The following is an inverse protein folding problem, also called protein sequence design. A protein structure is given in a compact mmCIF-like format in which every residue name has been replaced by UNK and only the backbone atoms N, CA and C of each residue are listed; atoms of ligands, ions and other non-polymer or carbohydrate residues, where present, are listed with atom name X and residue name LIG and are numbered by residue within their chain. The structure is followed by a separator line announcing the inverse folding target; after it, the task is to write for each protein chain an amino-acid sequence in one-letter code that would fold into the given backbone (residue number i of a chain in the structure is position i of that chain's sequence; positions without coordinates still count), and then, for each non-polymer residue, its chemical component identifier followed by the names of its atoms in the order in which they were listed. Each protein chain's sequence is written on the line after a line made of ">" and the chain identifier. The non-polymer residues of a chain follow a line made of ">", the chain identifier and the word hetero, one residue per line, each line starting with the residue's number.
data_IF_293557447166
#
_entry.id   IF_293557447166
#
_cell.length_a   1.000
_cell.length_b   1.000
_cell.length_c   1.000
_cell.angle_alpha   90.00
_cell.angle_beta   90.00
_cell.angle_gamma   90.00
#
_symmetry.space_group_name_H-M   'P 1'
#
loop_
_entity.id
_entity.type
_entity.pdbx_description
1 polymer ?
#
# COMPACT_ATOMS: atom_id res chain seq x y z
N UNK A 1 -3.68 -3.14 -10.39
CA UNK A 1 -2.82 -2.58 -10.28
C UNK A 1 -2.06 -4.18 -10.68
N UNK A 2 -1.61 -4.91 -11.25
CA UNK A 2 -1.33 -6.15 -11.62
C UNK A 2 0.28 -6.27 -11.08
N UNK A 3 0.93 -4.83 -11.21
CA UNK A 3 2.41 -5.09 -10.43
C UNK A 3 2.18 -4.66 -8.82
N UNK A 4 1.30 -4.24 -8.14
CA UNK A 4 1.21 -4.60 -6.60
C UNK A 4 1.16 -5.72 -6.11
N UNK A 5 0.04 -6.25 -7.13
CA UNK A 5 -0.37 -7.96 -7.01
C UNK A 5 0.89 -8.86 -6.90
N UNK A 6 1.71 -8.11 -7.89
CA UNK A 6 2.90 -9.66 -8.10
C UNK A 6 4.00 -9.50 -6.90
N UNK A 7 4.07 -7.90 -6.50
CA UNK A 7 5.41 -7.80 -5.85
C UNK A 7 5.04 -8.33 -4.24
N UNK A 8 3.38 -8.21 -3.99
CA UNK A 8 2.81 -8.34 -2.51
C UNK A 8 3.17 -10.25 -2.93
N UNK A 9 2.47 -10.72 -3.94
CA UNK A 9 2.47 -12.33 -3.64
C UNK A 9 3.77 -12.70 -4.01
N UNK A 10 4.82 -12.42 -4.02
CA UNK A 10 6.05 -12.90 -3.95
C UNK A 10 7.12 -12.47 -2.47
N UNK A 11 7.09 -11.38 -1.73
CA UNK A 11 7.26 -10.97 -0.84
C UNK A 11 6.48 -10.67 0.37
N UNK A 12 5.05 -11.90 0.49
CA UNK A 12 4.54 -11.56 1.58
C UNK A 12 4.72 -12.86 2.45
N UNK A 13 5.45 -13.82 1.30
CA UNK A 13 6.40 -14.81 2.65
C UNK A 13 7.97 -13.95 3.39
N UNK A 14 8.00 -13.15 2.97
CA UNK A 14 9.05 -12.68 3.55
C UNK A 14 8.29 -11.49 4.77
N UNK A 15 7.22 -11.29 4.49
CA UNK A 15 7.19 -10.84 5.94
C UNK A 15 6.32 -9.72 5.58
N UNK A 16 5.79 -8.86 3.95
CA UNK A 16 5.33 -8.01 3.47
C UNK A 16 4.09 -8.19 3.79
N UNK A 17 3.05 -6.86 4.24
CA UNK A 17 1.97 -6.92 4.47
C UNK A 17 1.53 -6.02 2.90
N UNK A 18 0.47 -5.65 2.57
CA UNK A 18 0.23 -4.52 1.99
C UNK A 18 -1.52 -4.77 1.89
N UNK A 19 -1.81 -3.08 2.66
CA UNK A 19 -3.35 -2.70 2.60
C UNK A 19 -3.11 -1.95 1.34
N UNK A 20 -4.68 -1.94 0.81
CA UNK A 20 -4.83 -1.15 -0.68
C UNK A 20 -6.18 -0.25 0.19
N UNK A 21 -6.15 0.93 0.21
CA UNK A 21 -6.67 1.73 0.99
C UNK A 21 -7.75 2.06 -0.10
N UNK A 22 -9.31 2.07 -0.13
CA UNK A 22 -9.96 2.85 -0.97
C UNK A 22 -10.97 4.02 -0.18
N UNK A 23 -10.97 5.31 -0.72
CA UNK A 23 -11.64 6.64 0.52
C UNK A 23 -12.41 6.95 -0.44
N UNK A 24 -13.32 8.00 0.15
CA UNK A 24 -14.56 8.18 -0.61
C UNK A 24 -15.78 7.58 -1.60
N UNK A 25 -15.26 6.12 -1.38
CA UNK A 25 -16.06 5.55 -2.51
C UNK A 25 -16.88 4.39 -1.67
N UNK A 26 -18.10 4.14 -2.06
CA UNK A 26 -19.44 2.98 -1.80
C UNK A 26 -18.69 1.55 -1.90
N UNK A 27 -18.93 1.26 -0.63
CA UNK A 27 -18.58 0.04 -0.38
C UNK A 27 -18.47 -1.79 -1.91
N UNK A 28 -19.51 -0.94 -2.19
CA UNK A 28 -20.26 -2.03 -3.55
C UNK A 28 -19.43 -1.58 -4.63
N UNK A 29 -18.93 -0.41 -4.79
CA UNK A 29 -18.14 0.09 -6.24
C UNK A 29 -16.70 -0.68 -5.62
N UNK A 30 -16.33 -0.32 -4.70
CA UNK A 30 -15.15 -1.04 -4.07
C UNK A 30 -14.95 -2.41 -4.09
N UNK A 31 -15.93 -3.14 -3.77
CA UNK A 31 -15.79 -4.35 -4.14
C UNK A 31 -16.01 -5.08 -4.88
N UNK A 32 -17.05 -4.20 -5.84
CA UNK A 32 -17.07 -4.46 -7.70
C UNK A 32 -15.39 -4.67 -8.07
N UNK A 33 -15.15 -3.70 -7.99
CA UNK A 33 -13.55 -3.24 -8.49
C UNK A 33 -12.55 -4.43 -8.06
N UNK A 34 -12.32 -4.65 -6.68
CA UNK A 34 -11.20 -5.47 -5.93
C UNK A 34 -11.65 -6.75 -6.83
N UNK A 35 -12.60 -7.61 -7.66
CA UNK A 35 -12.66 -8.67 -7.48
C UNK A 35 -12.83 -8.44 -8.93
N UNK A 36 -13.06 -7.53 -10.05
CA UNK A 36 -12.70 -7.33 -11.21
C UNK A 36 -11.35 -7.29 -11.89
N UNK A 37 -10.64 -6.62 -10.91
CA UNK A 37 -9.06 -6.67 -11.21
C UNK A 37 -8.73 -7.05 -10.52
N UNK A 38 -8.73 -8.44 -9.82
CA UNK A 38 -8.42 -9.78 -9.37
C UNK A 38 -6.97 -9.06 -7.90
N UNK A 39 -7.92 -7.75 -7.33
CA UNK A 39 -6.85 -7.48 -6.39
C UNK A 39 -6.20 -8.82 -5.37
N UNK A 40 -5.20 -9.13 -4.89
CA UNK A 40 -4.89 -10.21 -3.57
C UNK A 40 -4.66 -10.11 -2.55
N UNK A 41 -4.34 -8.45 -2.45
CA UNK A 41 -4.02 -8.00 -1.38
C UNK A 41 -5.47 -7.25 -0.77
N UNK A 42 -5.48 -7.07 0.54
CA UNK A 42 -6.63 -6.91 1.38
C UNK A 42 -7.08 -5.32 0.95
N UNK A 43 -8.56 -4.87 0.92
CA UNK A 43 -8.61 -4.19 0.09
C UNK A 43 -9.59 -3.48 1.46
N UNK A 44 -8.95 -2.26 1.99
CA UNK A 44 -9.84 -1.46 3.08
C UNK A 44 -10.27 -0.12 2.70
N UNK A 45 -11.50 0.21 3.17
CA UNK A 45 -12.57 1.28 3.10
C UNK A 45 -12.66 2.10 3.78
N UNK A 46 -12.83 3.65 3.41
CA UNK A 46 -12.38 5.06 3.98
C UNK A 46 -13.75 5.32 3.63
N UNK A 47 -14.92 5.36 3.74
CA UNK A 47 -15.72 6.28 3.19
C UNK A 47 -15.82 7.49 3.49
N UNK A 48 -15.61 7.75 4.98
CA UNK A 48 -15.33 10.10 4.81
C UNK A 48 -14.10 10.20 4.24
N UNK A 49 -13.17 9.83 3.65
CA UNK A 49 -11.72 10.00 4.02
C UNK A 49 -10.83 10.76 4.81
N UNK A 50 -11.54 10.64 5.99
CA UNK A 50 -11.49 11.37 7.10
C UNK A 50 -9.73 10.69 7.35
N UNK A 51 -9.64 9.11 7.39
CA UNK A 51 -8.33 8.67 7.63
C UNK A 51 -7.52 8.81 6.58
N UNK A 52 -7.58 8.87 5.35
CA UNK A 52 -6.92 9.05 4.26
C UNK A 52 -6.12 10.69 4.29
N UNK A 53 -7.55 11.64 4.48
CA UNK A 53 -7.10 12.82 4.44
C UNK A 53 -6.81 13.75 5.79
N UNK A 54 -7.41 13.67 6.25
CA UNK A 54 -6.70 13.95 8.04
C UNK A 54 -5.62 13.37 8.59
N UNK A 55 -6.04 12.08 8.45
CA UNK A 55 -4.72 11.30 8.84
C UNK A 55 -3.42 11.65 8.89
N UNK A 56 -3.83 10.48 7.67
CA UNK A 56 -2.49 10.57 6.98
C UNK A 56 -1.93 11.23 5.87
N UNK A 57 -2.80 12.28 5.57
CA UNK A 57 -2.26 13.35 5.11
C UNK A 57 -2.11 13.55 3.06
N UNK A 58 -3.06 12.66 3.25
CA UNK A 58 -2.98 12.44 1.55
C UNK A 58 -3.44 12.95 0.43
N UNK A 59 -3.04 14.15 -0.11
CA UNK A 59 -3.59 15.29 -0.82
C UNK A 59 -4.23 14.60 -2.33
N UNK A 60 -3.65 13.47 -2.77
CA UNK A 60 -3.98 13.07 -4.02
C UNK A 60 -3.17 11.78 -3.99
N UNK A 61 -4.03 10.79 -4.92
CA UNK A 61 -4.11 9.54 -4.96
C UNK A 61 -3.04 9.59 -6.77
N UNK A 62 -1.89 8.53 -6.49
CA UNK A 62 -2.11 7.41 -5.64
C UNK A 62 -0.86 8.33 -4.60
N UNK A 63 -1.31 7.98 -3.14
CA UNK A 63 -0.22 7.86 -2.51
C UNK A 63 0.33 6.48 -1.82
N UNK A 64 1.92 6.06 -1.37
CA UNK A 64 2.00 4.77 -0.57
C UNK A 64 2.84 5.14 0.42
N UNK A 65 2.32 4.53 1.64
CA UNK A 65 3.04 4.38 2.83
C UNK A 65 3.83 3.79 2.67
N UNK A 66 4.98 3.80 3.70
CA UNK A 66 5.79 2.40 4.24
C UNK A 66 5.61 2.69 5.87
N UNK A 67 5.45 1.12 6.62
CA UNK A 67 5.57 1.73 7.98
C UNK A 67 6.42 0.29 8.13
N UNK A 68 7.34 0.33 9.08
CA UNK A 68 7.97 -0.82 10.02
C UNK A 68 7.41 -1.90 10.80
N UNK A 69 7.93 -2.86 11.41
CA UNK A 69 7.16 -3.58 12.11
C UNK A 69 6.60 -3.72 13.45
N UNK A 70 7.24 -1.72 13.68
CA UNK A 70 6.71 -1.58 14.99
C UNK A 70 6.02 -0.47 15.11
N UNK A 71 5.21 -0.15 13.68
CA UNK A 71 4.65 0.49 13.67
C UNK A 71 5.11 2.39 12.85
N UNK A 72 6.24 2.31 12.92
CA UNK A 72 6.83 3.37 12.58
C UNK A 72 6.52 3.76 11.23
N UNK A 73 6.45 4.81 10.91
CA UNK A 73 6.25 5.37 9.40
C UNK A 73 7.44 5.73 8.89
N UNK A 74 8.08 4.62 7.93
CA UNK A 74 9.37 5.03 7.58
C UNK A 74 9.89 6.13 6.04
N UNK A 75 8.30 6.25 5.42
CA UNK A 75 8.59 7.35 4.45
C UNK A 75 6.99 6.91 3.44
N UNK A 76 7.07 7.59 2.05
CA UNK A 76 5.70 8.13 1.77
C UNK A 76 6.15 8.47 0.32
N UNK A 77 5.33 7.72 -0.55
CA UNK A 77 5.86 7.86 -1.86
C UNK A 77 4.57 8.88 -2.73
N UNK A 78 4.42 9.76 -3.12
CA UNK A 78 3.50 10.58 -4.02
C UNK A 78 3.59 10.57 -5.26
N UNK A 79 2.36 10.20 -5.97
CA UNK A 79 2.62 9.89 -7.43
C UNK A 79 2.03 8.19 -8.00
N UNK A 80 2.17 7.97 -9.27
CA UNK A 80 2.00 7.32 -9.84
C UNK A 80 3.67 6.26 -9.64
N UNK A 81 3.67 5.15 -9.44
CA UNK A 81 5.04 4.67 -9.58
C UNK A 81 4.59 2.91 -10.21
N UNK A 82 6.06 2.68 -11.31
CA UNK A 82 6.07 1.42 -11.17
C UNK A 82 6.53 0.36 -10.61
N UNK A 83 5.43 -0.15 -10.02
CA UNK A 83 5.80 -1.65 -8.94
C UNK A 83 6.37 -2.59 -9.50
N UNK A 84 6.42 -2.87 -11.09
CA UNK A 84 7.15 -3.73 -11.79
C UNK A 84 8.63 -3.79 -11.79
N UNK A 85 9.22 -2.44 -11.66
CA UNK A 85 10.05 -2.06 -11.18
C UNK A 85 11.10 -2.86 -10.74
N UNK A 86 12.63 -2.98 -11.19
CA UNK A 86 13.73 -4.15 -10.36
C UNK A 86 13.76 -3.05 -8.96
N UNK A 87 14.06 -1.30 -9.61
CA UNK A 87 13.92 -0.32 -8.40
C UNK A 87 13.09 -0.31 -7.08
N UNK A 88 11.82 -0.70 -7.34
CA UNK A 88 10.72 -0.93 -6.88
C UNK A 88 10.98 -1.90 -5.58
N UNK A 89 11.08 -3.05 -6.41
CA UNK A 89 11.97 -4.55 -5.88
C UNK A 89 12.61 -4.32 -4.50
N UNK A 90 13.96 -3.72 -5.13
CA UNK A 90 14.84 -3.67 -4.47
C UNK A 90 14.66 -2.80 -3.19
N UNK A 91 13.66 -1.61 -3.15
CA UNK A 91 13.59 -0.93 -2.69
C UNK A 91 12.57 -1.85 -1.48
N UNK A 92 11.72 -2.12 -1.54
CA UNK A 92 10.99 -3.31 -0.83
C UNK A 92 11.64 -4.23 0.08
N UNK A 93 12.58 -5.38 -0.87
CA UNK A 93 13.65 -5.73 -0.36
C UNK A 93 14.45 -5.78 0.84
N UNK A 94 14.76 -4.02 0.37
CA UNK A 94 15.47 -3.46 1.69
C UNK A 94 15.04 -2.98 2.73
N UNK A 95 13.50 -2.62 2.67
CA UNK A 95 12.68 -2.32 3.77
C UNK A 95 12.77 -3.34 4.71
N UNK A 96 12.35 -4.76 4.11
CA UNK A 96 12.33 -6.15 4.72
C UNK A 96 13.07 -6.33 5.83
N UNK A 97 14.65 -6.18 5.55
CA UNK A 97 15.79 -6.72 5.87
C UNK A 97 16.64 -5.28 6.47
N UNK A 98 15.83 -4.39 6.58
CA UNK A 98 16.10 -3.22 7.33
C UNK A 98 16.00 -3.17 9.00
N UNK A 99 16.86 -2.95 9.74
CA UNK A 99 16.56 -3.06 11.48
C UNK A 99 15.05 -2.38 12.06
N UNK A 100 14.50 -2.58 12.78
CA UNK A 100 13.47 -1.56 13.61
C UNK A 100 13.98 -0.03 13.50
N UNK A 101 13.21 1.36 12.79
CA UNK A 101 13.79 2.70 13.09
C UNK A 101 13.97 2.74 14.70
N UNK A 102 15.31 3.41 14.98
CA UNK A 102 15.73 3.51 15.83
C UNK A 102 14.90 5.00 16.96
N UNK A 103 14.36 4.61 17.66
CA UNK A 103 13.90 5.93 18.29
C UNK A 103 14.74 7.07 18.78
#
# INVERSE_FOLDING_TARGET
>A
MPSVNRLYQDLKQKGLEVLLVSFRESAALVKRTAAERGYVAPVLLDESGEVTGKLYGVWGPPTAYFVDRQGQLLGRLVGPHDWSAPAARKLVEALLAAPPAKR
#
